data_IF_648854975069
#
_entry.id   IF_648854975069
#
_cell.length_a   1.000
_cell.length_b   1.000
_cell.length_c   1.000
_cell.angle_alpha   90.00
_cell.angle_beta   90.00
_cell.angle_gamma   90.00
#
_symmetry.space_group_name_H-M   'P 1'
#
loop_
_entity.id
_entity.type
_entity.pdbx_description
1 polymer ?
#
# COMPACT_ATOMS: atom_id res chain seq x y z
N UNK A 1 -67.60 6.86 33.59
CA UNK A 1 -67.73 7.91 33.29
C UNK A 1 -66.65 8.89 32.55
N UNK A 2 -66.43 9.40 31.46
CA UNK A 2 -67.53 9.62 30.09
C UNK A 2 -66.99 9.93 28.94
N UNK A 3 -67.25 9.45 28.01
CA UNK A 3 -68.28 8.73 27.46
C UNK A 3 -68.09 8.39 25.88
N UNK A 4 -69.10 7.40 25.06
CA UNK A 4 -69.04 7.19 24.01
C UNK A 4 -70.41 7.89 22.75
N UNK A 5 -70.73 8.33 21.66
CA UNK A 5 -70.86 7.19 21.06
C UNK A 5 -70.15 7.80 19.19
N UNK A 6 -70.28 6.78 17.79
CA UNK A 6 -70.91 5.60 17.56
C UNK A 6 -70.40 5.27 16.47
N UNK A 7 -71.10 3.90 15.55
CA UNK A 7 -70.54 4.11 14.09
C UNK A 7 -71.68 4.07 13.21
N UNK A 8 -71.73 3.75 12.24
CA UNK A 8 -72.35 2.86 11.57
C UNK A 8 -71.74 1.95 10.34
N UNK A 9 -71.39 0.77 10.35
CA UNK A 9 -70.73 0.10 8.79
C UNK A 9 -72.10 -0.06 7.51
N UNK A 10 -71.60 -0.13 6.57
CA UNK A 10 -72.21 -0.50 5.36
C UNK A 10 -71.35 -1.55 4.04
N UNK A 11 -70.94 -2.36 4.10
CA UNK A 11 -71.59 -3.15 2.80
C UNK A 11 -70.49 -3.08 1.60
N UNK A 12 -69.82 -3.89 1.31
CA UNK A 12 -68.77 -4.01 -0.20
C UNK A 12 -69.85 -4.30 -1.05
N UNK A 13 -69.06 -3.69 -2.39
CA UNK A 13 -69.19 -4.62 -3.40
C UNK A 13 -68.02 -4.69 -4.24
N UNK A 14 -67.68 -6.05 -5.16
CA UNK A 14 -66.55 -6.49 -5.60
C UNK A 14 -66.84 -5.18 -7.16
N UNK A 15 -65.12 -5.58 -7.56
CA UNK A 15 -65.13 -5.60 -9.05
C UNK A 15 -65.45 -4.03 -9.50
N UNK A 16 -64.10 -3.27 -10.04
CA UNK A 16 -64.04 -2.68 -11.68
C UNK A 16 -62.28 -2.72 -11.76
N UNK A 17 -62.05 -2.92 -12.84
CA UNK A 17 -60.84 -2.95 -13.64
C UNK A 17 -59.68 -2.32 -13.30
N UNK A 18 -58.39 -3.68 -13.02
CA UNK A 18 -56.92 -2.92 -12.98
C UNK A 18 -56.17 -2.82 -14.58
N UNK A 19 -56.19 -1.50 -14.63
CA UNK A 19 -55.28 -1.79 -15.82
C UNK A 19 -53.82 -0.44 -15.38
N UNK A 20 -52.80 -1.83 -15.46
CA UNK A 20 -51.10 -1.18 -14.66
C UNK A 20 -50.62 -0.19 -15.74
N UNK A 21 -50.47 0.92 -15.32
CA UNK A 21 -49.44 1.84 -15.45
C UNK A 21 -47.74 1.32 -15.53
N UNK A 22 -47.16 1.54 -17.14
CA UNK A 22 -46.46 0.57 -17.37
C UNK A 22 -45.25 1.45 -16.30
N UNK A 23 -44.22 1.12 -15.63
CA UNK A 23 -42.81 1.49 -14.68
C UNK A 23 -42.06 1.39 -16.60
N UNK A 24 -41.15 2.37 -16.61
CA UNK A 24 -39.97 2.38 -17.61
C UNK A 24 -38.92 1.69 -17.39
N UNK A 25 -38.73 0.56 -18.00
CA UNK A 25 -37.61 -0.58 -17.81
C UNK A 25 -35.92 0.46 -17.88
N UNK A 26 -35.06 0.25 -16.81
CA UNK A 26 -33.99 0.84 -16.93
C UNK A 26 -33.18 -0.31 -17.55
N UNK A 27 -32.23 -0.18 -18.57
CA UNK A 27 -31.80 -1.40 -19.34
C UNK A 27 -29.78 -1.51 -18.01
N UNK A 28 -30.22 -2.26 -17.39
CA UNK A 28 -28.86 -2.47 -17.38
C UNK A 28 -27.41 -2.43 -18.76
N UNK A 29 -26.83 -2.17 -18.37
CA UNK A 29 -25.11 -1.94 -19.06
C UNK A 29 -24.26 -3.26 -19.16
N UNK A 30 -24.31 -3.46 -20.56
CA UNK A 30 -23.82 -4.53 -20.98
C UNK A 30 -22.51 -4.96 -19.92
N UNK A 31 -22.22 -6.21 -19.77
CA UNK A 31 -21.27 -6.93 -19.40
C UNK A 31 -20.29 -7.54 -20.48
N UNK A 32 -19.43 -7.20 -20.91
CA UNK A 32 -18.61 -7.78 -21.68
C UNK A 32 -18.08 -8.79 -21.48
N UNK A 33 -18.49 -10.04 -22.34
CA UNK A 33 -17.85 -11.61 -22.33
C UNK A 33 -16.34 -10.86 -23.38
N UNK A 34 -15.40 -11.73 -22.96
CA UNK A 34 -14.03 -11.98 -23.26
C UNK A 34 -14.19 -12.41 -24.80
N UNK A 35 -13.61 -12.09 -25.64
CA UNK A 35 -14.04 -12.66 -27.26
C UNK A 35 -13.08 -13.61 -27.78
N UNK A 36 -13.00 -14.44 -27.98
CA UNK A 36 -12.38 -15.63 -28.52
C UNK A 36 -11.07 -15.32 -29.58
N UNK A 37 -9.83 -15.83 -29.33
CA UNK A 37 -8.56 -14.88 -30.54
C UNK A 37 -9.01 -16.23 -31.71
N UNK A 38 -8.83 -15.72 -32.67
CA UNK A 38 -9.00 -15.69 -34.35
C UNK A 38 -7.77 -15.38 -34.76
N UNK A 39 -7.12 -16.77 -35.20
CA UNK A 39 -5.66 -16.64 -36.04
C UNK A 39 -6.15 -16.08 -37.12
N UNK A 40 -5.00 -14.78 -37.95
CA UNK A 40 -5.56 -14.90 -39.28
C UNK A 40 -3.83 -14.67 -39.85
N UNK A 41 -3.61 -15.29 -40.79
CA UNK A 41 -1.93 -15.03 -41.92
C UNK A 41 -3.36 -14.89 -43.17
N UNK A 42 -2.55 -14.64 -44.43
CA UNK A 42 -1.40 -14.33 -44.88
C UNK A 42 -1.37 -13.03 -45.80
N UNK A 43 -0.59 -12.46 -46.66
CA UNK A 43 0.29 -12.61 -47.51
C UNK A 43 1.42 -12.15 -47.90
N UNK A 44 2.66 -12.42 -48.96
CA UNK A 44 3.82 -12.23 -49.43
C UNK A 44 3.78 -11.87 -50.59
N UNK A 45 4.12 -10.67 -50.27
CA UNK A 45 4.72 -10.02 -51.97
C UNK A 45 6.33 -9.36 -52.13
N UNK A 46 7.50 -9.59 -53.40
CA UNK A 46 8.84 -9.25 -53.22
C UNK A 46 8.81 -8.84 -54.06
N UNK A 47 10.40 -8.03 -54.81
CA UNK A 47 10.89 -6.69 -55.21
C UNK A 47 10.65 -5.95 -56.47
N UNK A 48 11.20 -4.74 -56.21
CA UNK A 48 11.80 -4.08 -57.58
C UNK A 48 13.09 -2.98 -57.48
N UNK A 49 13.91 -2.91 -58.73
CA UNK A 49 15.16 -2.52 -58.10
C UNK A 49 15.85 -1.64 -59.62
N UNK A 50 16.54 -0.66 -59.48
CA UNK A 50 17.51 -0.15 -59.56
C UNK A 50 17.11 0.43 -61.37
N UNK A 51 17.54 1.88 -61.50
CA UNK A 51 18.91 2.57 -62.37
C UNK A 51 18.65 3.52 -62.38
N UNK A 52 20.04 4.42 -62.77
CA UNK A 52 20.79 5.91 -62.18
C UNK A 52 20.84 6.68 -63.17
N UNK A 53 21.49 8.03 -62.57
CA UNK A 53 22.34 9.46 -62.68
C UNK A 53 21.58 10.68 -63.63
N UNK A 54 22.44 11.61 -63.66
CA UNK A 54 24.22 11.72 -63.68
C UNK A 54 23.90 13.30 -63.17
N UNK A 55 25.40 13.72 -62.33
CA UNK A 55 25.76 15.54 -62.11
C UNK A 55 25.07 16.44 -61.60
N UNK A 56 25.89 17.47 -60.81
CA UNK A 56 26.84 17.46 -60.22
C UNK A 56 27.52 19.36 -60.10
N UNK A 57 27.68 19.08 -58.23
CA UNK A 57 28.41 20.40 -58.18
C UNK A 57 29.08 20.25 -57.00
N UNK A 58 30.47 20.52 -56.39
CA UNK A 58 30.91 20.29 -55.34
C UNK A 58 30.87 21.72 -53.93
N UNK A 59 31.49 21.07 -52.53
CA UNK A 59 31.32 22.23 -51.92
C UNK A 59 30.41 23.39 -51.44
N UNK A 60 30.17 22.35 -49.70
CA UNK A 60 29.79 23.29 -48.69
C UNK A 60 30.72 22.47 -47.40
N UNK A 61 31.64 23.17 -46.53
CA UNK A 61 32.33 22.70 -45.16
C UNK A 61 31.32 22.20 -44.65
N UNK A 62 31.04 20.73 -43.62
CA UNK A 62 29.97 20.41 -42.91
C UNK A 62 29.77 21.77 -41.83
N UNK A 63 28.88 22.04 -41.61
CA UNK A 63 28.58 22.91 -40.19
C UNK A 63 29.01 22.06 -38.85
N UNK A 64 29.63 22.78 -38.20
CA UNK A 64 29.93 22.31 -36.98
C UNK A 64 29.55 21.20 -35.71
N UNK A 65 29.54 20.29 -35.67
CA UNK A 65 29.30 19.21 -34.86
C UNK A 65 28.33 19.51 -34.14
N UNK A 66 27.08 19.51 -34.64
CA UNK A 66 25.99 19.55 -33.52
C UNK A 66 26.46 19.14 -32.05
N UNK A 67 26.19 19.68 -31.23
CA UNK A 67 26.72 19.47 -29.55
C UNK A 67 26.17 18.45 -29.44
N UNK A 68 26.21 16.93 -29.12
CA UNK A 68 25.19 15.80 -28.65
C UNK A 68 24.92 16.15 -27.83
N UNK A 69 23.48 16.33 -27.89
CA UNK A 69 22.19 16.27 -26.48
C UNK A 69 22.71 15.18 -25.88
N UNK A 70 23.12 15.28 -24.56
CA UNK A 70 22.96 14.52 -23.41
C UNK A 70 21.72 13.23 -23.93
N UNK A 71 21.55 12.19 -24.23
CA UNK A 71 20.84 11.07 -24.15
C UNK A 71 19.83 11.67 -23.28
N UNK A 72 18.56 11.68 -23.69
CA UNK A 72 17.63 12.13 -22.47
C UNK A 72 17.45 10.77 -22.34
N UNK A 73 17.79 10.75 -20.66
CA UNK A 73 17.59 9.61 -19.56
C UNK A 73 16.34 9.27 -20.14
N UNK A 74 15.73 8.58 -21.11
CA UNK A 74 14.31 7.83 -20.82
C UNK A 74 13.94 6.58 -20.01
N UNK A 75 14.20 6.71 -18.77
CA UNK A 75 13.79 5.50 -17.94
C UNK A 75 13.18 4.32 -18.45
N UNK A 76 12.30 5.12 -19.08
CA UNK A 76 10.90 4.07 -20.15
C UNK A 76 11.39 4.23 -21.76
N UNK A 77 12.00 3.28 -22.09
CA UNK A 77 12.40 3.45 -23.72
C UNK A 77 10.86 3.26 -24.85
N UNK A 78 11.05 3.62 -25.93
CA UNK A 78 9.89 3.74 -26.77
C UNK A 78 8.89 2.88 -26.74
N UNK A 79 9.79 1.38 -26.40
CA UNK A 79 8.60 0.01 -26.10
C UNK A 79 7.48 -0.49 -24.91
N UNK A 80 8.21 0.77 -23.91
CA UNK A 80 7.42 0.75 -23.14
C UNK A 80 6.12 2.11 -23.11
N UNK A 81 6.59 3.05 -23.33
CA UNK A 81 5.86 4.20 -23.74
C UNK A 81 4.53 3.78 -24.55
N UNK A 82 4.65 3.07 -25.88
CA UNK A 82 3.59 2.66 -26.63
C UNK A 82 2.80 1.31 -25.57
N UNK A 83 3.33 0.37 -24.78
CA UNK A 83 2.69 -0.47 -24.31
C UNK A 83 1.90 0.50 -22.75
N UNK A 84 2.63 1.29 -22.64
CA UNK A 84 1.83 2.39 -21.15
C UNK A 84 0.20 2.92 -21.56
N UNK A 85 0.53 3.39 -22.72
CA UNK A 85 -0.79 3.69 -23.84
C UNK A 85 -1.69 2.77 -23.62
N UNK A 86 -1.68 1.18 -23.47
CA UNK A 86 -2.65 -0.22 -23.66
C UNK A 86 -2.64 -0.25 -22.44
N UNK A 87 -2.34 0.27 -21.11
CA UNK A 87 -2.02 0.18 -20.00
C UNK A 87 -3.63 -0.04 -19.49
N UNK A 88 -3.95 -1.03 -18.49
CA UNK A 88 -5.38 -0.96 -17.36
C UNK A 88 -5.24 -1.42 -16.27
N UNK A 89 -5.33 -0.77 -15.33
CA UNK A 89 -5.56 -1.27 -14.05
C UNK A 89 -6.52 -2.59 -13.76
N UNK A 90 -6.13 -3.75 -13.29
CA UNK A 90 -6.94 -4.43 -12.66
C UNK A 90 -6.78 -5.05 -10.95
N UNK A 91 -7.72 -4.72 -10.63
CA UNK A 91 -7.59 -5.23 -9.10
C UNK A 91 -8.70 -5.92 -8.42
N UNK A 92 -8.13 -7.08 -7.77
CA UNK A 92 -9.85 -7.68 -7.00
C UNK A 92 -9.42 -7.65 -5.99
N UNK A 93 -10.29 -6.96 -5.00
CA UNK A 93 -10.07 -6.70 -3.90
C UNK A 93 -10.98 -8.37 -3.08
N UNK A 94 -10.86 -9.05 -2.10
CA UNK A 94 -11.49 -10.48 -1.78
C UNK A 94 -12.08 -9.79 0.12
N UNK A 95 -11.41 -8.78 0.59
CA UNK A 95 -11.26 -8.30 1.63
C UNK A 95 -12.76 -8.23 2.24
N UNK A 96 -13.08 -8.81 3.65
CA UNK A 96 -14.42 -8.87 3.48
C UNK A 96 -14.70 -7.46 4.62
N UNK A 97 -13.75 -6.93 5.25
CA UNK A 97 -13.42 -5.53 5.56
C UNK A 97 -14.04 -4.62 4.62
N UNK A 98 -13.03 -4.45 3.93
CA UNK A 98 -13.36 -3.68 2.95
C UNK A 98 -14.68 -3.46 2.20
N UNK A 99 -15.27 -4.90 1.49
CA UNK A 99 -16.30 -5.30 0.95
C UNK A 99 -17.61 -4.34 1.68
N UNK A 100 -17.46 -4.99 2.97
CA UNK A 100 -18.79 -4.62 3.92
C UNK A 100 -18.93 -3.34 4.73
N UNK A 101 -18.02 -3.45 5.19
CA UNK A 101 -18.17 -1.70 6.69
C UNK A 101 -17.34 -0.73 5.47
N UNK A 102 -16.06 -0.71 5.08
CA UNK A 102 -15.41 0.36 4.72
C UNK A 102 -15.47 0.72 3.26
N UNK A 103 -15.67 0.21 2.24
CA UNK A 103 -15.94 0.18 0.96
C UNK A 103 -17.55 0.80 0.77
N UNK A 104 -18.94 0.94 1.51
CA UNK A 104 -19.21 1.70 1.65
C UNK A 104 -19.29 3.04 2.28
N UNK A 105 -18.37 2.99 3.44
CA UNK A 105 -17.61 4.77 4.25
C UNK A 105 -17.19 5.18 2.60
N UNK A 106 -16.31 5.09 2.63
CA UNK A 106 -15.39 5.35 1.09
C UNK A 106 -16.17 6.09 0.14
N UNK A 107 -16.98 5.47 -0.02
CA UNK A 107 -17.91 6.36 -1.52
C UNK A 107 -18.90 6.90 -1.17
N UNK A 108 -19.11 7.15 0.06
CA UNK A 108 -19.71 8.17 0.94
C UNK A 108 -18.54 9.32 1.11
N UNK A 109 -17.76 8.98 1.71
CA UNK A 109 -16.12 10.22 1.67
C UNK A 109 -16.07 10.64 0.31
N UNK A 110 -15.92 10.02 -0.88
CA UNK A 110 -15.68 10.19 -1.89
C UNK A 110 -16.80 11.65 -2.55
N UNK A 111 -17.43 11.91 -2.47
CA UNK A 111 -18.45 13.01 -2.52
C UNK A 111 -18.55 14.16 -2.11
N UNK A 112 -17.64 14.13 -0.25
CA UNK A 112 -16.78 15.09 0.04
C UNK A 112 -16.02 16.15 -0.61
N UNK A 113 -15.50 15.20 -1.73
CA UNK A 113 -13.76 15.62 -2.63
C UNK A 113 -14.54 16.41 -3.79
N UNK A 114 -14.12 17.97 -4.31
CA UNK A 114 -15.18 18.53 -4.99
C UNK A 114 -14.28 18.11 -6.45
N UNK A 115 -14.92 18.06 -7.31
CA UNK A 115 -14.85 17.69 -8.59
C UNK A 115 -13.78 18.03 -9.57
N UNK A 116 -13.05 18.70 -9.35
CA UNK A 116 -11.77 19.95 -9.93
C UNK A 116 -10.64 19.15 -8.94
N UNK A 117 -10.38 18.66 -8.09
CA UNK A 117 -9.55 17.99 -6.90
C UNK A 117 -9.21 16.77 -7.79
N UNK A 118 -7.61 16.51 -8.52
CA UNK A 118 -7.25 15.81 -9.07
C UNK A 118 -7.12 14.45 -7.88
N UNK A 119 -7.23 13.16 -8.51
CA UNK A 119 -6.99 12.23 -8.05
C UNK A 119 -5.63 11.92 -6.74
N UNK A 120 -4.51 12.13 -7.27
CA UNK A 120 -3.12 12.27 -7.00
C UNK A 120 -2.59 13.47 -6.03
N UNK A 121 -3.65 14.44 -5.53
CA UNK A 121 -3.50 15.47 -4.70
C UNK A 121 -4.23 14.88 -3.51
N UNK A 122 -5.16 14.02 -3.54
CA UNK A 122 -5.68 13.32 -2.67
C UNK A 122 -4.84 12.18 -2.04
N UNK A 123 -4.45 11.17 -3.09
CA UNK A 123 -3.35 10.24 -2.55
C UNK A 123 -1.96 11.18 -1.90
N UNK A 124 -1.33 11.92 -2.29
CA UNK A 124 -0.31 13.18 -1.47
C UNK A 124 -0.84 14.10 -0.50
N UNK A 125 -2.43 14.20 -0.17
CA UNK A 125 -2.53 14.53 1.14
C UNK A 125 -2.69 13.50 2.50
N UNK A 126 -2.90 12.12 1.99
CA UNK A 126 -2.92 11.13 2.28
C UNK A 126 -1.55 11.00 2.75
N UNK A 127 -0.71 10.80 1.84
CA UNK A 127 0.70 10.64 2.44
C UNK A 127 1.05 11.74 3.50
N UNK A 128 1.10 12.76 3.35
CA UNK A 128 1.34 13.78 4.19
C UNK A 128 1.02 13.50 6.01
N UNK A 129 -0.09 12.85 5.71
CA UNK A 129 -0.82 12.17 7.23
C UNK A 129 0.66 11.30 7.80
N UNK A 130 1.09 10.41 6.90
CA UNK A 130 1.89 9.32 7.50
C UNK A 130 3.57 10.14 7.57
N UNK A 131 3.96 11.22 6.88
CA UNK A 131 4.85 11.95 7.03
C UNK A 131 4.81 12.67 8.60
N UNK A 132 3.67 13.70 8.56
CA UNK A 132 2.96 14.05 10.15
C UNK A 132 3.43 13.00 11.15
N UNK A 133 2.46 11.75 10.68
CA UNK A 133 2.49 10.43 12.06
C UNK A 133 4.08 10.19 12.46
N UNK A 134 4.82 9.74 11.23
CA UNK A 134 6.49 9.48 11.35
C UNK A 134 7.52 11.09 12.22
N UNK A 135 7.19 11.79 11.54
CA UNK A 135 7.77 13.43 12.33
C UNK A 135 7.53 13.30 14.24
N UNK A 136 6.09 13.45 14.36
CA UNK A 136 5.66 13.06 15.85
C UNK A 136 6.05 12.02 16.36
N UNK A 137 6.64 10.25 15.73
CA UNK A 137 7.74 9.69 16.29
C UNK A 137 8.80 10.20 16.48
N UNK A 138 9.29 11.04 15.19
CA UNK A 138 11.02 11.56 15.71
C UNK A 138 10.96 12.37 17.02
N UNK A 139 9.92 13.34 17.15
CA UNK A 139 10.26 14.20 17.86
C UNK A 139 9.51 13.75 19.60
N UNK A 140 8.95 13.12 19.90
CA UNK A 140 8.55 12.36 21.13
C UNK A 140 9.08 11.01 21.55
N UNK A 141 9.09 10.24 20.31
CA UNK A 141 10.33 8.69 21.31
C UNK A 141 11.51 8.48 19.67
N UNK A 142 12.05 9.46 19.75
CA UNK A 142 13.16 9.60 18.77
C UNK A 142 14.27 7.89 18.15
N UNK A 143 13.94 7.39 19.52
CA UNK A 143 14.60 6.01 19.46
C UNK A 143 13.96 4.97 19.32
N UNK A 144 12.20 5.38 19.62
CA UNK A 144 11.00 4.05 19.24
C UNK A 144 10.88 3.12 20.56
N UNK A 145 12.07 3.52 21.68
CA UNK A 145 12.12 2.77 22.94
C UNK A 145 11.37 3.33 24.31
N UNK A 146 11.46 4.62 24.02
CA UNK A 146 10.81 5.35 25.11
C UNK A 146 9.32 5.77 24.85
N UNK A 147 8.41 5.84 25.62
CA UNK A 147 7.21 5.79 26.00
C UNK A 147 6.96 7.22 25.53
N UNK A 148 6.20 7.90 24.66
CA UNK A 148 5.65 9.08 24.19
C UNK A 148 4.20 9.76 24.79
N UNK A 149 4.19 10.91 24.67
CA UNK A 149 2.99 11.58 25.64
C UNK A 149 1.45 10.73 24.80
N UNK A 150 0.76 10.53 25.54
CA UNK A 150 -0.16 9.18 25.50
C UNK A 150 -1.14 10.14 23.83
N UNK A 151 -1.06 11.22 23.69
CA UNK A 151 -1.88 11.95 22.97
C UNK A 151 -1.25 11.36 21.41
N UNK A 152 0.19 11.57 20.98
CA UNK A 152 0.87 11.11 20.01
C UNK A 152 0.29 9.55 19.75
N UNK A 153 -0.19 8.63 20.45
CA UNK A 153 -0.64 7.70 19.60
C UNK A 153 -2.25 7.85 19.25
N UNK A 154 -2.94 8.43 20.13
CA UNK A 154 -4.39 9.06 18.87
C UNK A 154 -3.81 9.79 18.27
N UNK A 155 -2.76 10.65 17.98
CA UNK A 155 -2.28 11.22 16.63
C UNK A 155 -2.36 9.96 15.47
N UNK A 156 -0.83 9.48 15.85
CA UNK A 156 -0.75 8.12 14.75
C UNK A 156 -2.42 7.40 14.80
N UNK A 157 -3.15 7.62 15.18
CA UNK A 157 -4.65 6.42 14.99
C UNK A 157 -5.54 6.94 13.90
N UNK A 158 -5.60 8.45 14.30
CA UNK A 158 -6.42 9.20 13.52
C UNK A 158 -5.91 9.51 12.53
N UNK A 159 -4.24 9.89 12.26
CA UNK A 159 -3.96 10.08 10.98
C UNK A 159 -3.44 8.75 9.64
N UNK A 160 -3.33 7.81 10.46
CA UNK A 160 -3.49 6.82 9.64
C UNK A 160 -4.32 6.12 8.89
N UNK A 161 -5.72 6.15 9.79
CA UNK A 161 -7.43 6.08 9.46
C UNK A 161 -7.45 6.99 8.45
N UNK A 162 -7.12 8.23 8.54
CA UNK A 162 -7.06 9.18 7.67
C UNK A 162 -6.55 8.86 6.15
N UNK A 163 -5.03 8.18 6.23
CA UNK A 163 -4.42 8.08 4.98
C UNK A 163 -5.43 6.93 4.47
N UNK A 164 -5.44 5.85 5.01
CA UNK A 164 -6.02 4.63 4.26
C UNK A 164 -7.61 5.05 3.55
N UNK A 165 -8.33 6.22 4.26
CA UNK A 165 -9.30 6.37 4.03
C UNK A 165 -9.07 7.69 2.74
N UNK A 166 -7.92 8.50 2.28
CA UNK A 166 -7.55 9.03 1.49
C UNK A 166 -7.14 8.24 0.22
N UNK A 167 -6.29 7.35 0.29
CA UNK A 167 -5.79 5.98 -0.60
C UNK A 167 -7.27 5.28 -1.24
N UNK A 168 -8.35 4.67 -0.53
CA UNK A 168 -8.96 4.14 -1.03
C UNK A 168 -10.13 5.48 -1.61
N UNK A 169 -10.19 6.74 -1.01
CA UNK A 169 -10.74 7.85 -2.03
C UNK A 169 -10.32 8.17 -3.53
N UNK A 170 -8.84 7.88 -3.77
CA UNK A 170 -8.42 8.73 -4.97
C UNK A 170 -8.59 8.20 -6.33
N UNK A 171 -8.60 6.51 -5.77
CA UNK A 171 -9.28 5.60 -7.31
C UNK A 171 -10.39 5.93 -7.14
N UNK A 172 -12.08 6.10 -6.66
CA UNK A 172 -12.80 6.30 -6.57
C UNK A 172 -13.24 7.71 -7.45
N UNK A 173 -12.37 8.98 -6.73
CA UNK A 173 -12.20 10.16 -7.65
C UNK A 173 -12.18 9.81 -8.80
N UNK A 174 -10.88 9.15 -8.97
CA UNK A 174 -10.62 8.54 -10.68
C UNK A 174 -11.61 8.48 -11.18
N UNK A 175 -12.47 7.35 -10.74
CA UNK A 175 -13.08 6.59 -11.59
C UNK A 175 -14.42 7.60 -11.88
N UNK A 176 -14.63 8.60 -10.62
CA UNK A 176 -15.88 9.78 -10.60
C UNK A 176 -15.80 10.71 -11.81
N UNK A 177 -14.57 11.14 -12.33
CA UNK A 177 -14.19 12.08 -12.78
C UNK A 177 -13.18 11.68 -14.02
N UNK A 178 -13.11 10.45 -14.45
CA UNK A 178 -12.53 9.31 -15.51
C UNK A 178 -11.28 9.81 -16.01
N UNK A 179 -10.64 9.67 -14.88
CA UNK A 179 -9.15 10.48 -14.99
C UNK A 179 -8.30 9.44 -14.50
N UNK A 180 -8.57 8.19 -14.36
CA UNK A 180 -7.50 6.95 -13.85
C UNK A 180 -6.76 7.05 -14.87
N UNK A 181 -5.46 6.73 -15.06
CA UNK A 181 -3.68 6.79 -15.66
C UNK A 181 -2.93 5.90 -14.70
N UNK A 182 -1.79 5.60 -15.59
CA UNK A 182 -1.11 4.55 -15.16
C UNK A 182 0.14 5.05 -14.23
N UNK A 183 -0.06 6.60 -14.48
CA UNK A 183 0.51 7.41 -13.79
C UNK A 183 -0.12 7.88 -12.58
N UNK A 184 -0.90 7.83 -12.17
CA UNK A 184 -1.97 8.14 -10.78
C UNK A 184 -1.55 6.32 -10.04
N UNK A 185 -1.87 5.17 -10.71
CA UNK A 185 -1.54 3.76 -10.14
C UNK A 185 -0.10 3.60 -9.81
N UNK A 186 0.80 4.57 -10.30
CA UNK A 186 2.52 4.72 -10.17
C UNK A 186 2.85 5.44 -8.95
N UNK A 187 2.12 6.44 -8.95
CA UNK A 187 2.15 7.38 -7.65
C UNK A 187 1.28 7.29 -6.25
N UNK A 188 0.23 6.27 -6.82
CA UNK A 188 -0.52 5.70 -5.61
C UNK A 188 0.22 4.65 -4.75
N UNK A 189 0.72 3.58 -5.64
CA UNK A 189 1.63 2.39 -4.96
C UNK A 189 2.79 2.52 -4.43
N UNK A 190 3.45 4.23 -5.25
CA UNK A 190 4.81 4.17 -4.62
C UNK A 190 4.36 4.84 -3.21
N UNK A 191 3.50 5.64 -2.93
CA UNK A 191 3.02 5.96 -1.63
C UNK A 191 2.85 4.84 -0.45
N UNK A 192 2.54 3.99 -1.51
CA UNK A 192 2.40 2.58 -0.19
C UNK A 192 3.11 1.82 -0.19
N UNK A 193 4.46 2.13 -1.13
CA UNK A 193 5.25 1.64 -0.74
C UNK A 193 6.09 1.94 0.18
N UNK A 194 6.03 3.43 0.15
CA UNK A 194 6.43 4.45 1.08
C UNK A 194 6.26 3.76 3.03
N UNK A 195 4.81 4.11 2.67
CA UNK A 195 3.96 4.25 3.62
C UNK A 195 4.25 3.13 4.46
N UNK A 196 4.95 1.49 4.15
CA UNK A 196 5.33 0.52 4.55
C UNK A 196 6.34 1.00 6.08
N UNK A 197 7.57 2.08 5.42
CA UNK A 197 8.07 2.67 6.09
C UNK A 197 8.36 3.63 7.35
N UNK A 198 6.81 4.48 6.92
CA UNK A 198 6.82 5.34 7.80
C UNK A 198 5.45 5.17 9.11
N UNK A 199 4.83 4.39 8.19
CA UNK A 199 3.99 3.73 9.41
C UNK A 199 4.94 2.53 10.40
N UNK A 200 5.40 1.92 9.98
CA UNK A 200 6.74 1.20 10.74
C UNK A 200 7.57 2.06 11.56
N UNK A 201 7.46 3.46 11.91
CA UNK A 201 8.37 4.46 12.68
C UNK A 201 7.15 4.64 14.31
N UNK A 202 5.77 4.78 13.55
CA UNK A 202 4.49 5.05 14.39
C UNK A 202 4.12 4.17 15.22
N UNK A 203 4.01 3.17 14.06
CA UNK A 203 4.08 1.53 15.13
C UNK A 203 5.07 1.51 15.85
N UNK A 204 6.67 1.36 15.66
CA UNK A 204 7.69 0.74 16.54
C UNK A 204 7.51 1.60 17.64
N UNK A 205 7.40 3.39 17.69
CA UNK A 205 7.14 4.42 19.08
C UNK A 205 5.72 3.91 19.35
N UNK A 206 4.88 3.04 19.17
CA UNK A 206 3.28 2.67 19.84
C UNK A 206 3.91 1.46 20.28
N UNK A 207 4.52 0.63 20.00
CA UNK A 207 4.95 -0.62 20.78
C UNK A 207 6.04 -0.38 22.05
N UNK A 208 6.52 0.61 21.56
CA UNK A 208 8.19 0.82 22.28
C UNK A 208 9.12 -0.16 22.12
N UNK A 209 9.52 -0.48 20.70
CA UNK A 209 9.83 -2.01 20.19
C UNK A 209 11.45 -1.49 20.00
N UNK A 210 11.90 -0.41 20.01
CA UNK A 210 13.26 0.72 19.25
C UNK A 210 13.33 -0.17 18.02
N UNK A 211 15.14 -0.99 18.49
CA UNK A 211 15.40 -1.57 17.04
C UNK A 211 14.70 -2.80 16.17
N UNK A 212 14.01 -3.08 16.84
CA UNK A 212 13.07 -4.09 16.50
C UNK A 212 11.82 -3.71 15.80
N UNK A 213 11.54 -2.51 15.74
CA UNK A 213 10.74 -1.47 14.47
C UNK A 213 11.60 -2.30 12.87
N UNK A 214 12.52 -2.71 12.84
CA UNK A 214 13.08 -2.89 11.27
C UNK A 214 12.25 -4.29 11.42
N UNK A 215 12.03 -5.32 12.09
CA UNK A 215 11.69 -6.48 12.02
C UNK A 215 9.75 -6.38 11.64
N UNK A 216 9.40 -4.81 12.12
CA UNK A 216 7.60 -4.79 11.87
C UNK A 216 7.88 -3.86 10.54
N UNK A 217 8.91 -3.14 10.18
CA UNK A 217 8.83 -2.83 8.65
C UNK A 217 9.37 -3.99 7.75
N UNK A 218 9.77 -4.78 7.73
CA UNK A 218 9.88 -6.09 7.34
C UNK A 218 8.58 -7.15 7.06
N UNK A 219 7.78 -7.00 8.07
CA UNK A 219 6.64 -7.43 8.39
C UNK A 219 5.23 -7.23 7.24
N UNK A 220 5.63 -5.91 6.91
CA UNK A 220 4.66 -5.07 5.88
C UNK A 220 5.77 -5.09 4.68
N UNK A 221 6.64 -4.67 4.31
CA UNK A 221 7.76 -4.88 3.06
C UNK A 221 7.67 -5.63 2.45
N UNK A 222 7.89 -7.25 3.21
CA UNK A 222 7.71 -8.39 2.69
C UNK A 222 6.62 -9.01 1.44
N UNK A 223 5.38 -8.81 2.35
CA UNK A 223 3.93 -9.41 1.84
C UNK A 223 3.82 -7.99 0.82
N UNK A 224 3.74 -6.58 0.44
CA UNK A 224 3.73 -5.76 -0.06
C UNK A 224 4.29 -6.10 -1.34
N UNK A 225 6.00 -6.22 -1.25
CA UNK A 225 6.61 -6.58 -2.46
C UNK A 225 6.13 -8.02 -3.43
N UNK A 226 5.71 -8.82 -3.04
CA UNK A 226 5.78 -10.05 -3.07
C UNK A 226 4.16 -9.82 -4.16
N UNK A 227 3.12 -8.76 -3.44
CA UNK A 227 1.84 -9.02 -4.00
C UNK A 227 2.15 -8.37 -5.14
N UNK A 228 3.02 -6.74 -5.20
CA UNK A 228 3.82 -6.13 -6.67
C UNK A 228 4.66 -7.28 -7.22
N UNK A 229 4.48 -7.74 -6.84
CA UNK A 229 5.48 -9.31 -8.30
C UNK A 229 4.59 -9.97 -8.24
N UNK A 230 3.55 -10.60 -7.36
CA UNK A 230 2.34 -11.07 -8.25
C UNK A 230 1.61 -10.83 -8.75
N UNK A 231 1.40 -8.96 -8.79
CA UNK A 231 0.80 -8.40 -9.80
C UNK A 231 1.68 -8.38 -11.60
N UNK A 232 3.10 -8.23 -11.23
CA UNK A 232 3.96 -8.45 -12.72
C UNK A 232 3.51 -9.91 -13.27
N UNK A 233 3.08 -10.87 -12.52
CA UNK A 233 3.37 -12.28 -13.40
C UNK A 233 1.51 -12.12 -13.77
N UNK A 234 0.43 -11.53 -12.96
CA UNK A 234 -0.65 -12.13 -13.03
C UNK A 234 -1.59 -11.20 -13.78
N UNK A 235 -0.86 -9.61 -13.93
CA UNK A 235 -1.43 -8.63 -14.60
C UNK A 235 -3.35 -8.26 -13.68
N UNK A 236 -2.66 -8.52 -12.68
CA UNK A 236 -3.75 -8.07 -11.62
C UNK A 236 -3.60 -7.85 -9.97
N UNK A 237 -3.60 -6.88 -9.91
CA UNK A 237 -3.60 -7.07 -8.14
C UNK A 237 -4.51 -7.88 -7.33
N UNK A 238 -4.15 -8.67 -6.83
CA UNK A 238 -5.07 -9.61 -5.88
C UNK A 238 -4.73 -9.69 -4.75
N UNK A 239 -5.86 -8.88 -3.59
CA UNK A 239 -5.81 -8.38 -2.32
C UNK A 239 -6.35 -9.84 -1.64
N UNK A 240 -5.95 -10.63 -0.66
CA UNK A 240 -6.86 -11.57 -0.11
C UNK A 240 -7.56 -11.46 1.17
N UNK A 241 -8.56 -12.40 0.95
CA UNK A 241 -9.64 -12.32 2.27
C UNK A 241 -9.46 -12.17 2.95
N UNK A 242 -8.68 -11.87 3.52
CA UNK A 242 -7.87 -11.85 5.22
C UNK A 242 -6.12 -11.44 5.32
N UNK A 243 -5.90 -10.37 5.67
CA UNK A 243 -4.62 -10.05 5.82
C UNK A 243 -4.65 -9.21 4.55
N UNK A 244 -5.05 -8.53 4.05
CA UNK A 244 -4.88 -7.65 2.77
C UNK A 244 -4.47 -6.35 3.69
N UNK A 245 -4.50 -5.22 2.99
CA UNK A 245 -3.40 -3.63 3.02
C UNK A 245 -4.92 -3.38 4.37
N UNK A 246 -5.76 -3.08 3.73
CA UNK A 246 -7.18 -2.81 4.57
C UNK A 246 -7.44 -3.53 6.15
N UNK A 247 -7.43 -4.85 6.23
CA UNK A 247 -7.01 -5.63 7.81
C UNK A 247 -5.80 -4.92 8.07
N UNK A 248 -4.64 -4.83 7.35
CA UNK A 248 -3.41 -4.27 8.24
C UNK A 248 -3.40 -3.25 8.63
N UNK A 249 -3.44 -2.11 7.77
CA UNK A 249 -3.85 -0.82 8.32
C UNK A 249 -5.22 -0.71 9.56
N UNK A 250 -6.32 -1.06 9.70
CA UNK A 250 -6.84 -0.98 10.73
C UNK A 250 -6.58 -1.96 11.74
N UNK A 251 -5.62 -3.02 11.51
CA UNK A 251 -5.13 -3.58 13.18
C UNK A 251 -4.45 -2.32 13.42
N UNK A 252 -3.36 -1.83 12.94
CA UNK A 252 -2.52 -1.01 13.61
C UNK A 252 -2.91 0.38 13.94
N UNK A 253 -4.06 1.29 13.23
CA UNK A 253 -4.64 2.44 13.69
C UNK A 253 -5.39 1.96 14.98
N UNK A 254 -6.25 0.59 14.96
CA UNK A 254 -6.86 -0.07 16.31
C UNK A 254 -5.68 -0.28 17.56
N UNK A 255 -4.91 -0.71 17.12
CA UNK A 255 -3.12 -0.77 18.20
C UNK A 255 -3.09 0.72 18.77
N UNK A 256 -2.59 1.85 17.93
CA UNK A 256 -2.66 3.18 18.27
C UNK A 256 -3.76 4.09 19.24
N UNK A 257 -4.89 3.50 18.98
CA UNK A 257 -5.99 4.22 19.56
C UNK A 257 -6.36 3.15 20.86
N UNK A 258 -5.98 2.26 20.76
CA UNK A 258 -5.92 1.31 22.59
C UNK A 258 -4.76 1.69 23.32
N UNK A 259 -3.60 1.84 22.59
CA UNK A 259 -2.57 2.27 23.20
C UNK A 259 -2.56 3.94 23.58
N UNK A 260 -3.25 4.52 23.17
CA UNK A 260 -3.78 5.93 24.02
C UNK A 260 -4.80 5.55 25.16
N UNK A 261 -5.62 4.51 24.99
CA UNK A 261 -6.04 3.89 26.89
C UNK A 261 -5.04 3.27 27.59
N UNK A 262 -4.21 2.40 26.74
CA UNK A 262 -3.04 1.71 27.89
C UNK A 262 -1.76 2.10 28.20
N UNK A 263 -1.20 2.46 27.24
CA UNK A 263 0.47 3.27 27.03
C UNK A 263 1.53 2.50 26.61
N UNK A 264 2.29 3.13 25.93
CA UNK A 264 3.34 2.41 24.94
C UNK A 264 3.90 0.63 26.21
N UNK A 265 3.62 1.23 27.04
CA UNK A 265 4.69 0.36 28.02
C UNK A 265 3.87 -1.10 27.88
N UNK A 266 2.48 -1.26 27.68
CA UNK A 266 1.74 -2.31 27.58
C UNK A 266 2.13 -2.95 26.68
N UNK A 267 2.78 -3.18 25.24
CA UNK A 267 3.56 -3.68 24.54
C UNK A 267 4.72 -4.07 24.98
N UNK A 268 5.32 -3.05 25.77
CA UNK A 268 7.10 -3.77 26.05
C UNK A 268 7.54 -4.63 27.36
N UNK A 269 6.25 -4.11 28.27
CA UNK A 269 5.83 -5.11 29.30
C UNK A 269 6.07 -6.38 29.34
N UNK A 270 6.14 -7.67 30.16
CA UNK A 270 6.37 -9.03 29.53
C UNK A 270 4.67 -9.18 29.35
N UNK A 271 4.40 -10.29 28.76
CA UNK A 271 2.80 -10.26 27.90
C UNK A 271 2.52 -11.44 28.64
N UNK A 272 2.90 -11.53 30.15
CA UNK A 272 1.51 -11.95 31.39
C UNK A 272 1.23 -10.76 32.04
N UNK A 273 1.91 -9.92 31.98
CA UNK A 273 1.25 -8.38 32.82
C UNK A 273 0.11 -7.70 31.98
N UNK A 274 0.35 -8.00 30.51
CA UNK A 274 -0.31 -6.92 29.02
C UNK A 274 -1.83 -7.82 29.24
N UNK A 275 -1.72 -9.47 29.36
CA UNK A 275 -3.25 -10.29 29.09
C UNK A 275 -2.97 -11.53 30.67
N UNK A 276 -3.65 -10.84 31.52
CA UNK A 276 -4.25 -11.23 32.80
C UNK A 276 -5.09 -12.41 32.87
N UNK A 277 -5.57 -12.63 31.71
CA UNK A 277 -6.47 -14.12 31.83
C UNK A 277 -5.06 -15.58 31.38
N UNK A 278 -3.96 -15.67 30.79
CA UNK A 278 -3.15 -16.14 30.23
C UNK A 278 -2.14 -16.47 31.69
N UNK A 279 -2.18 -15.19 32.23
CA UNK A 279 -1.30 -15.31 33.67
C UNK A 279 -1.96 -16.97 34.48
N UNK A 280 -3.39 -16.96 34.24
CA UNK A 280 -4.05 -18.03 35.25
C UNK A 280 -3.09 -19.43 34.79
N UNK A 281 -2.74 -19.25 33.53
CA UNK A 281 -2.11 -20.49 33.22
C UNK A 281 -0.41 -20.77 33.78
N UNK A 282 0.06 -21.56 34.35
CA UNK A 282 1.48 -21.57 34.87
C UNK A 282 2.46 -22.03 33.66
N UNK A 283 3.19 -21.09 33.13
CA UNK A 283 3.76 -21.23 32.60
C UNK A 283 5.77 -20.59 33.23
N UNK A 284 5.82 -21.89 33.99
CA UNK A 284 6.73 -21.95 34.66
C UNK A 284 8.14 -21.69 34.08
N UNK A 285 8.51 -22.49 32.65
CA UNK A 285 9.35 -22.58 31.93
C UNK A 285 9.75 -21.87 30.66
N UNK A 286 8.67 -20.77 30.63
CA UNK A 286 8.60 -19.32 29.74
C UNK A 286 9.69 -17.82 30.59
N UNK A 287 10.79 -17.71 29.57
CA UNK A 287 11.33 -16.44 30.23
C UNK A 287 10.16 -15.14 29.83
N UNK A 288 10.51 -14.50 30.47
CA UNK A 288 10.12 -12.91 30.36
C UNK A 288 10.32 -12.62 28.99
N UNK A 289 8.92 -11.98 28.30
CA UNK A 289 8.84 -11.76 27.18
C UNK A 289 8.18 -10.55 26.64
N UNK A 290 8.55 -9.65 25.99
CA UNK A 290 7.41 -8.12 25.63
C UNK A 290 6.52 -8.71 24.73
N UNK A 291 5.31 -8.32 24.87
CA UNK A 291 4.08 -8.58 23.90
C UNK A 291 4.44 -8.10 22.68
N UNK A 292 4.95 -7.04 22.51
CA UNK A 292 5.20 -6.93 21.30
C UNK A 292 6.43 -7.82 20.39
N UNK A 293 6.84 -8.83 21.06
CA UNK A 293 7.61 -9.91 20.12
C UNK A 293 6.84 -11.34 20.14
N UNK A 294 5.73 -11.50 20.87
CA UNK A 294 4.97 -12.32 21.04
C UNK A 294 3.78 -11.75 19.41
N UNK A 295 3.71 -10.48 19.44
CA UNK A 295 2.64 -10.09 18.37
C UNK A 295 3.55 -9.83 17.13
N UNK A 296 4.80 -9.59 17.34
CA UNK A 296 5.54 -10.03 15.99
C UNK A 296 5.89 -11.66 15.31
N UNK A 297 5.87 -12.38 16.00
CA UNK A 297 5.58 -13.70 15.87
C UNK A 297 4.65 -14.39 15.19
N UNK A 298 3.74 -13.82 16.07
CA UNK A 298 2.13 -14.10 15.35
C UNK A 298 1.63 -13.77 14.11
N UNK A 299 2.42 -12.73 13.61
CA UNK A 299 2.29 -11.63 12.49
C UNK A 299 2.66 -12.17 11.24
N UNK A 300 4.38 -12.57 11.98
CA UNK A 300 4.97 -13.80 10.87
C UNK A 300 4.04 -15.02 10.49
N UNK A 301 3.82 -15.83 11.99
CA UNK A 301 3.44 -17.60 11.56
C UNK A 301 1.90 -17.25 10.83
N UNK A 302 0.77 -16.18 10.80
CA UNK A 302 -0.62 -16.37 10.95
C UNK A 302 -1.29 -15.35 9.80
N UNK A 303 -0.13 -13.87 9.24
CA UNK A 303 0.01 -13.09 8.40
C UNK A 303 1.03 -13.05 6.76
N UNK A 304 2.24 -12.95 7.29
CA UNK A 304 3.22 -13.04 6.76
C UNK A 304 3.71 -14.62 5.87
N UNK A 305 3.58 -14.91 6.49
CA UNK A 305 3.73 -17.10 5.58
C UNK A 305 2.91 -17.11 4.98
N UNK A 306 1.51 -17.25 5.60
CA UNK A 306 0.60 -17.52 4.54
C UNK A 306 0.61 -16.88 3.42
N UNK A 307 0.39 -15.06 3.54
CA UNK A 307 0.26 -14.44 2.30
C UNK A 307 1.53 -14.64 1.03
N UNK A 308 2.37 -14.66 1.94
CA UNK A 308 4.15 -15.13 0.80
C UNK A 308 4.13 -16.73 0.22
N UNK A 309 3.06 -17.47 1.37
CA UNK A 309 2.79 -18.51 0.11
C UNK A 309 1.93 -18.29 -1.33
N UNK A 310 0.62 -17.56 -0.63
CA UNK A 310 -0.35 -17.36 -1.67
C UNK A 310 0.28 -16.94 -2.90
N UNK A 311 0.85 -15.55 -2.47
CA UNK A 311 1.40 -15.24 -3.90
C UNK A 311 2.27 -15.65 -4.48
N UNK A 312 3.43 -17.02 -4.14
CA UNK A 312 4.07 -17.90 -4.84
C UNK A 312 2.93 -18.65 -5.43
N UNK A 313 2.26 -19.17 -4.95
CA UNK A 313 1.36 -20.03 -5.53
C UNK A 313 0.47 -19.92 -6.58
N UNK A 314 0.36 -18.45 -6.58
CA UNK A 314 -0.52 -18.03 -7.53
C UNK A 314 0.29 -17.29 -8.68
N UNK A 315 1.72 -17.16 -8.41
CA UNK A 315 2.63 -17.10 -9.52
C UNK A 315 3.05 -18.00 -10.54
N UNK A 316 3.25 -19.12 -9.31
CA UNK A 316 3.47 -21.14 -10.07
C UNK A 316 2.49 -21.01 -10.75
N UNK A 317 1.36 -21.10 -10.59
CA UNK A 317 -0.12 -21.26 -11.49
C UNK A 317 -0.25 -20.86 -12.85
N UNK A 318 0.35 -19.51 -12.97
CA UNK A 318 0.78 -18.53 -14.57
C UNK A 318 1.93 -18.93 -15.36
N UNK A 319 3.33 -18.83 -14.29
CA UNK A 319 4.40 -19.48 -14.84
C UNK A 319 4.14 -20.77 -15.40
N UNK A 320 3.96 -21.64 -14.87
CA UNK A 320 3.54 -23.32 -15.08
C UNK A 320 2.27 -23.36 -16.55
N UNK A 321 1.24 -22.37 -16.41
CA UNK A 321 0.67 -22.46 -17.55
C UNK A 321 0.87 -21.71 -18.89
N UNK A 322 2.07 -20.58 -18.60
CA UNK A 322 3.05 -20.12 -19.46
C UNK A 322 4.02 -20.71 -20.16
N UNK A 323 4.26 -22.34 -19.51
CA UNK A 323 5.59 -22.98 -19.63
C UNK A 323 7.01 -22.05 -19.43
N UNK A 324 6.70 -21.30 -18.20
CA UNK A 324 8.52 -20.55 -17.94
C UNK A 324 8.75 -21.45 -16.83
N UNK A 325 10.15 -20.92 -16.64
CA UNK A 325 11.14 -21.18 -15.18
C UNK A 325 10.64 -20.38 -14.10
N UNK A 326 10.33 -21.30 -12.85
CA UNK A 326 9.71 -20.49 -11.37
C UNK A 326 11.42 -20.05 -10.65
N UNK A 327 12.44 -20.93 -11.15
CA UNK A 327 13.56 -20.28 -10.68
C UNK A 327 14.06 -18.61 -11.54
N UNK A 328 13.84 -18.37 -12.37
CA UNK A 328 13.83 -17.50 -13.21
C UNK A 328 12.70 -16.21 -12.49
N UNK A 329 11.58 -17.01 -12.10
CA UNK A 329 10.44 -15.46 -11.87
C UNK A 329 10.91 -15.20 -10.23
N UNK A 330 11.32 -16.03 -9.26
CA UNK A 330 11.82 -15.86 -8.63
C UNK A 330 13.55 -15.27 -8.34
N UNK A 331 14.27 -15.76 -9.10
CA UNK A 331 15.49 -15.09 -9.57
C UNK A 331 15.29 -13.03 -9.35
N UNK A 332 13.84 -12.73 -9.91
CA UNK A 332 13.50 -11.42 -9.81
C UNK A 332 13.60 -10.54 -8.58
N UNK A 333 13.08 -11.33 -7.72
CA UNK A 333 13.29 -10.89 -6.21
C UNK A 333 14.83 -10.71 -5.52
N UNK A 334 15.86 -11.06 -6.44
CA UNK A 334 16.90 -10.67 -6.05
C UNK A 334 17.51 -9.12 -5.08
N UNK A 335 17.27 -8.37 -6.08
CA UNK A 335 17.15 -6.72 -6.22
C UNK A 335 16.58 -6.55 -4.79
N UNK A 336 15.42 -7.28 -4.17
CA UNK A 336 14.89 -6.79 -2.86
C UNK A 336 15.66 -7.97 -1.91
N UNK A 337 15.59 -8.68 -2.12
CA UNK A 337 16.47 -9.60 -1.06
C UNK A 337 18.15 -8.62 -0.97
N UNK A 338 18.64 -8.09 -1.68
CA UNK A 338 19.97 -7.61 -1.66
C UNK A 338 19.38 -6.45 -1.26
N UNK A 339 18.30 -5.96 -1.03
CA UNK A 339 18.26 -4.46 0.00
C UNK A 339 17.60 -4.80 1.18
N UNK A 340 16.70 -6.03 1.51
CA UNK A 340 16.69 -6.39 2.81
C UNK A 340 17.89 -6.71 3.62
N UNK A 341 18.76 -7.54 3.02
CA UNK A 341 20.45 -7.74 3.70
C UNK A 341 21.15 -6.65 3.69
N UNK A 342 20.78 -5.73 2.60
CA UNK A 342 21.75 -4.10 2.69
C UNK A 342 21.19 -3.91 3.80
N UNK A 343 20.21 -3.83 4.24
CA UNK A 343 18.94 -2.85 5.76
C UNK A 343 19.72 -3.22 6.99
N UNK A 344 19.50 -4.47 6.78
CA UNK A 344 19.60 -5.70 7.55
C UNK A 344 21.35 -5.15 8.36
N UNK A 345 22.31 -5.41 7.40
CA UNK A 345 23.96 -5.53 7.69
C UNK A 345 24.27 -4.03 7.76
N UNK A 346 23.27 -2.63 7.45
CA UNK A 346 23.28 -1.48 8.38
C UNK A 346 22.92 -1.67 10.02
N UNK A 347 21.90 -2.29 9.89
CA UNK A 347 21.08 -2.13 11.45
C UNK A 347 21.79 -2.26 12.20
N UNK A 348 22.84 -3.83 12.14
CA UNK A 348 23.60 -4.63 12.80
C UNK A 348 24.37 -3.76 12.72
N UNK A 349 25.47 -3.56 11.71
CA UNK A 349 26.82 -2.83 11.72
C UNK A 349 26.63 -1.45 12.69
N UNK A 350 25.73 -0.80 13.08
CA UNK A 350 25.11 -0.02 14.34
C UNK A 350 25.36 -0.13 15.61
N UNK A 351 24.95 -1.60 15.81
CA UNK A 351 24.62 -2.24 17.70
C UNK A 351 26.51 -2.35 17.45
N UNK A 352 27.58 -2.57 16.72
CA UNK A 352 28.95 -2.59 17.10
C UNK A 352 29.29 -1.13 17.90
N UNK A 353 29.07 -0.28 16.97
CA UNK A 353 29.31 1.28 17.31
C UNK A 353 28.78 1.81 19.03
N UNK A 354 27.42 1.62 18.51
CA UNK A 354 26.92 2.07 20.25
C UNK A 354 26.99 1.14 21.75
N UNK A 355 27.99 0.23 21.20
CA UNK A 355 28.49 -0.61 22.49
C UNK A 355 29.59 -0.45 22.99
N UNK A 356 30.49 0.87 22.10
CA UNK A 356 31.99 0.93 22.52
C UNK A 356 32.47 2.37 23.12
N UNK A 357 31.19 3.37 23.48
CA UNK A 357 31.60 4.56 24.38
C UNK A 357 29.67 4.49 25.11
N UNK A 358 30.21 5.09 25.80
CA UNK A 358 28.96 5.51 26.90
C UNK A 358 28.85 6.56 26.41
N UNK A 359 27.58 6.86 26.65
CA UNK A 359 26.52 7.74 25.30
C UNK A 359 26.08 9.17 26.84
N UNK A 360 27.20 9.67 26.44
CA UNK A 360 27.18 11.36 26.68
C UNK A 360 26.88 11.86 25.87
N UNK A 361 26.05 13.15 26.21
CA UNK A 361 25.75 14.41 24.99
C UNK A 361 24.90 14.07 23.78
N UNK A 362 23.39 14.38 23.61
CA UNK A 362 23.13 15.44 22.50
C UNK A 362 23.39 14.67 21.13
N UNK A 363 23.93 14.04 21.32
CA UNK A 363 24.76 13.77 19.43
C UNK A 363 24.55 12.28 18.80
N UNK A 364 23.49 11.62 19.71
CA UNK A 364 23.26 10.16 19.35
C UNK A 364 21.98 10.34 18.46
N UNK A 365 21.86 11.05 17.38
CA UNK A 365 20.54 10.53 16.11
C UNK A 365 20.20 9.54 15.96
N UNK A 366 18.92 8.93 16.27
CA UNK A 366 18.13 7.88 15.39
C UNK A 366 18.19 7.84 14.34
N UNK A 367 18.83 6.93 13.44
CA UNK A 367 19.32 6.56 12.25
C UNK A 367 18.38 6.50 11.04
N UNK A 368 16.96 6.34 11.50
CA UNK A 368 15.92 5.98 10.28
C UNK A 368 15.44 7.35 9.90
N UNK A 369 15.48 8.34 10.69
CA UNK A 369 14.93 9.87 10.38
C UNK A 369 15.72 10.51 9.94
N UNK A 370 16.90 10.37 10.40
CA UNK A 370 18.16 11.26 9.06
C UNK A 370 18.05 10.14 7.84
N UNK A 371 18.60 9.27 7.33
CA UNK A 371 17.65 8.44 6.31
C UNK A 371 16.61 9.15 5.65
N UNK A 372 15.14 9.80 6.47
CA UNK A 372 13.92 10.46 5.59
C UNK A 372 14.46 11.58 5.67
N UNK A 373 14.95 12.54 6.40
CA UNK A 373 14.45 13.87 6.71
C UNK A 373 15.93 14.65 6.21
N UNK A 374 17.15 14.01 6.04
CA UNK A 374 18.65 14.68 5.21
C UNK A 374 18.85 15.26 6.30
N UNK A 375 18.56 15.72 7.56
CA UNK A 375 19.35 16.81 8.59
C UNK A 375 20.53 16.57 9.56
N UNK A 376 21.81 16.96 8.94
CA UNK A 376 22.75 17.02 9.83
C UNK A 376 22.61 17.82 10.45
N UNK A 377 22.63 17.88 11.56
CA UNK A 377 22.85 19.14 12.79
C UNK A 377 24.20 19.60 13.36
N UNK A 378 24.44 20.42 12.97
CA UNK A 378 26.30 21.35 12.47
C UNK A 378 26.36 21.53 13.79
N UNK A 379 25.60 21.41 15.21
CA UNK A 379 26.26 21.92 16.17
C UNK A 379 27.10 21.16 17.40
N UNK A 380 27.28 20.01 16.87
CA UNK A 380 28.43 19.00 17.19
C UNK A 380 29.72 19.52 16.54
N UNK A 381 30.34 20.54 17.11
CA UNK A 381 31.95 20.64 17.18
C UNK A 381 33.28 19.62 17.56
N UNK A 382 34.18 18.98 16.76
CA UNK A 382 34.86 18.36 16.95
C UNK A 382 35.71 18.67 18.04
N UNK A 383 35.44 18.07 19.36
CA UNK A 383 36.89 18.22 20.07
C UNK A 383 37.41 16.54 19.96
#
# INVERSE_FOLDING_TARGET
RLEYPTTPRHRIPTSLSASPISPRQAKPTNWVTPHRIAIQRPLESLPSRALPNPLRRPSEPPPAAAAAAAPEMVYIGAHGVETLKRYRYSGQDHSVVAKYVLQPFWSRCVTLFPLWMPPNMITLMGFMFLLTSSLLSYIYSPHLDTAPPRWVHLAHGILLFLYQTFDAVDGKQARRTSSSSPLGELFDHGCDALACAFEALALGSTLMCGRLTFCYWVVAAVPFYLATWEHYFTNTLILPVINGPTEGLMLIYVSHLFTFFTGAEWWAQDFRKSLPLISLVPLPFVPEIPLYVIVLILMIMFAVIPTVGSNIGNVQKVVDARKGSMELALAMLLPFIALLAGVAVWVLSLSFRYHEEPATSACDWNWFCFWIFGWKDDTCSFV
#
